data_IF_693054668333
#
_entry.id   IF_693054668333
#
_cell.length_a   1.000
_cell.length_b   1.000
_cell.length_c   1.000
_cell.angle_alpha   90.00
_cell.angle_beta   90.00
_cell.angle_gamma   90.00
#
_symmetry.space_group_name_H-M   'P 1'
#
loop_
_entity.id
_entity.type
_entity.pdbx_description
1 polymer ?
#
# COMPACT_ATOMS: atom_id res chain seq x y z
N UNK A 1 6.08 -4.21 -5.54
CA UNK A 1 7.62 -3.86 -6.47
C UNK A 1 8.51 -3.96 -5.66
N UNK A 2 9.46 -4.69 -5.61
CA UNK A 2 10.64 -4.32 -4.60
C UNK A 2 11.75 -3.33 -5.68
N UNK A 3 12.49 -2.50 -4.51
CA UNK A 3 13.30 -1.45 -5.44
C UNK A 3 14.53 -1.68 -5.34
N UNK A 4 15.80 -1.62 -6.03
CA UNK A 4 17.11 -1.68 -5.86
C UNK A 4 17.24 -1.07 -4.41
N UNK A 5 16.47 0.00 -3.62
CA UNK A 5 17.10 0.78 -2.76
C UNK A 5 16.39 0.25 -1.50
N UNK A 6 16.23 -1.06 -1.34
CA UNK A 6 15.59 -1.62 -0.08
C UNK A 6 13.97 -1.27 0.03
N UNK A 7 13.62 -0.76 -0.77
CA UNK A 7 12.30 -0.26 -0.56
C UNK A 7 10.99 -1.21 -1.28
N UNK A 8 9.63 -1.11 -0.65
CA UNK A 8 8.91 -1.78 -1.80
C UNK A 8 7.62 -0.43 -1.54
N UNK A 9 7.76 -0.35 -2.82
CA UNK A 9 6.48 0.05 -3.74
C UNK A 9 5.69 -0.03 -4.32
N UNK A 10 3.78 0.38 -4.37
CA UNK A 10 2.83 0.18 -4.58
C UNK A 10 2.12 1.16 -4.89
N UNK A 11 0.81 0.49 -4.98
CA UNK A 11 -0.64 2.06 -5.10
C UNK A 11 -1.47 1.03 -4.35
N UNK A 12 -2.72 1.53 -3.87
CA UNK A 12 -3.73 1.13 -2.96
C UNK A 12 -5.37 1.68 -3.50
N UNK A 13 -5.83 0.86 -3.78
CA UNK A 13 -7.70 1.24 -3.76
C UNK A 13 -8.41 0.33 -3.27
N UNK A 14 -9.36 1.24 -2.75
CA UNK A 14 -10.12 0.44 -2.12
C UNK A 14 -11.63 1.56 -1.11
N UNK A 15 -12.09 1.12 -0.57
CA UNK A 15 -13.06 1.69 0.04
C UNK A 15 -12.57 2.60 0.90
N UNK A 16 -13.09 3.71 1.69
CA UNK A 16 -12.87 4.70 2.40
C UNK A 16 -12.03 3.54 3.78
N UNK A 17 -12.91 2.54 4.75
CA UNK A 17 -12.59 2.23 5.41
C UNK A 17 -11.29 1.19 5.70
N UNK A 18 -11.21 0.66 4.35
CA UNK A 18 -10.06 -0.84 4.10
C UNK A 18 -9.02 0.03 3.41
N UNK A 19 -9.15 1.02 2.84
CA UNK A 19 -8.00 2.19 2.49
C UNK A 19 -7.04 2.61 3.84
N UNK A 20 -8.58 3.40 4.69
CA UNK A 20 -7.89 3.00 6.20
C UNK A 20 -7.15 2.76 6.95
N UNK A 21 -7.72 1.27 6.93
CA UNK A 21 -7.13 0.02 7.43
C UNK A 21 -5.67 -0.14 6.92
N UNK A 22 -5.97 -0.34 5.68
CA UNK A 22 -4.51 -1.03 4.64
C UNK A 22 -3.38 0.24 5.06
N UNK A 23 -3.57 1.67 4.95
CA UNK A 23 -2.72 2.78 5.43
C UNK A 23 -2.36 2.50 6.86
N UNK A 24 -2.77 2.26 7.91
CA UNK A 24 -2.39 1.84 9.28
C UNK A 24 -1.53 0.76 9.22
N UNK A 25 -2.42 -0.54 8.53
CA UNK A 25 -1.41 -1.59 8.28
C UNK A 25 0.18 -1.36 8.09
N UNK A 26 0.25 -1.00 6.69
CA UNK A 26 1.48 -0.42 6.15
C UNK A 26 2.40 0.42 6.81
N UNK A 27 1.62 1.45 7.90
CA UNK A 27 2.63 1.96 8.62
C UNK A 27 3.39 1.82 9.92
N UNK A 28 2.57 0.65 10.47
CA UNK A 28 2.34 0.13 11.79
C UNK A 28 2.71 -1.34 12.21
N UNK A 29 2.65 -2.11 11.16
CA UNK A 29 2.71 -3.40 11.38
C UNK A 29 3.02 -4.72 9.99
N UNK A 30 2.66 -4.05 8.79
CA UNK A 30 3.88 -4.91 8.05
C UNK A 30 3.50 -6.44 8.33
N UNK A 31 4.58 -7.12 7.20
CA UNK A 31 4.77 -8.20 7.40
C UNK A 31 5.17 -8.56 8.74
N UNK A 32 5.25 -9.81 9.43
CA UNK A 32 5.81 -10.35 10.42
C UNK A 32 6.96 -10.73 10.26
N UNK A 33 7.82 -11.16 9.42
CA UNK A 33 9.17 -11.43 9.58
C UNK A 33 10.02 -9.86 8.60
N UNK A 34 9.17 -8.68 8.40
CA UNK A 34 9.38 -7.36 8.41
C UNK A 34 9.72 -6.51 9.21
N UNK A 35 11.15 -5.42 9.93
CA UNK A 35 10.28 -3.93 9.99
C UNK A 35 10.25 -3.11 9.05
N UNK A 36 9.00 -2.29 9.84
CA UNK A 36 9.06 -1.27 8.62
C UNK A 36 9.84 -0.38 9.18
N UNK A 37 10.51 0.45 8.78
CA UNK A 37 11.35 1.75 9.26
C UNK A 37 10.46 2.99 8.70
N UNK A 38 10.46 3.26 8.07
CA UNK A 38 9.18 3.90 7.40
C UNK A 38 8.10 3.79 6.02
N UNK A 39 6.95 4.52 6.72
CA UNK A 39 6.17 4.45 5.45
C UNK A 39 5.73 5.93 4.51
N UNK A 40 5.81 6.27 3.32
CA UNK A 40 5.50 7.38 2.64
C UNK A 40 4.51 7.05 2.03
N UNK A 41 3.25 8.04 2.36
CA UNK A 41 1.98 7.86 1.43
C UNK A 41 2.06 9.48 0.48
N UNK A 42 1.65 9.36 -0.93
CA UNK A 42 0.96 10.10 -1.84
C UNK A 42 -0.10 10.66 -1.29
N UNK A 43 -0.49 11.51 -2.68
CA UNK A 43 -1.64 12.27 -2.45
C UNK A 43 -2.67 10.75 -2.46
N UNK A 44 -4.00 11.49 -1.62
CA UNK A 44 -5.28 10.09 -1.84
C UNK A 44 -6.09 11.11 -2.73
N UNK A 45 -6.38 10.35 -4.34
CA UNK A 45 -7.46 11.05 -4.77
C UNK A 45 -8.64 9.77 -4.67
N UNK A 46 -9.96 10.64 -4.95
CA UNK A 46 -11.24 9.70 -4.68
C UNK A 46 -11.53 9.19 -6.17
N UNK A 47 -12.37 8.50 -6.34
CA UNK A 47 -12.18 7.12 -7.65
C UNK A 47 -13.50 6.84 -7.83
N UNK A 48 -14.36 6.87 -9.10
CA UNK A 48 -15.78 5.84 -8.92
C UNK A 48 -15.66 4.48 -9.37
N UNK A 49 -14.65 4.58 -9.59
CA UNK A 49 -14.29 2.99 -10.32
C UNK A 49 -12.81 2.63 -9.83
N UNK A 50 -12.29 1.19 -9.92
CA UNK A 50 -11.39 0.79 -9.63
C UNK A 50 -10.30 0.70 -10.87
N UNK A 51 -9.43 0.78 -10.62
CA UNK A 51 -8.22 0.68 -11.77
C UNK A 51 -7.58 -0.25 -12.47
N UNK A 52 -7.34 -1.56 -10.65
CA UNK A 52 -7.45 -3.16 -10.71
C UNK A 52 -8.46 -4.08 -10.20
N UNK A 53 -8.70 -4.87 -11.46
CA UNK A 53 -9.60 -5.64 -10.75
C UNK A 53 -9.10 -6.45 -9.63
N UNK A 54 -7.85 -6.54 -9.37
CA UNK A 54 -7.53 -7.33 -8.03
C UNK A 54 -6.29 -6.51 -7.56
N UNK A 55 -5.70 -6.98 -6.35
CA UNK A 55 -4.19 -7.19 -5.39
C UNK A 55 -3.32 -8.05 -6.72
N UNK A 56 -2.14 -7.53 -7.11
CA UNK A 56 -1.26 -7.93 -7.46
C UNK A 56 0.23 -7.83 -7.23
N UNK A 57 0.66 -9.02 -7.23
CA UNK A 57 2.58 -8.56 -6.69
C UNK A 57 3.14 -8.53 -8.02
N UNK A 58 3.51 -7.46 -8.21
CA UNK A 58 4.96 -7.35 -9.46
C UNK A 58 6.15 -7.38 -9.06
N UNK A 59 7.34 -8.31 -9.56
CA UNK A 59 8.30 -7.94 -9.91
C UNK A 59 8.80 -7.05 -10.23
#
# INVERSE_FOLDING_TARGET
>A
MNTPKDTVIGQIEGSEKSFAEMKKWLANTGSPTRRIDKAIFGLVEESDNYTYENFAVRE
#
